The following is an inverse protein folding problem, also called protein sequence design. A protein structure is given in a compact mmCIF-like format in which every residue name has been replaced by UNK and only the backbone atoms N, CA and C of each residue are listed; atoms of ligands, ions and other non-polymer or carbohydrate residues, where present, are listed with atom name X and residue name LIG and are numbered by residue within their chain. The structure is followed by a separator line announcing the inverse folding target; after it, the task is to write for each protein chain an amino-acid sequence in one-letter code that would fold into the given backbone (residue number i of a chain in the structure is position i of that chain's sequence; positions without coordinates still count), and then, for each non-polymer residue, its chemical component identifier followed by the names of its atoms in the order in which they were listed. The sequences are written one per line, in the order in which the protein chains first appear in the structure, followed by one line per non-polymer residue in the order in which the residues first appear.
data_IF_813894208791
#
_entry.id   IF_813894208791
#
_cell.length_a   1.000
_cell.length_b   1.000
_cell.length_c   1.000
_cell.angle_alpha   90.00
_cell.angle_beta   90.00
_cell.angle_gamma   90.00
#
_symmetry.space_group_name_H-M   'P 1'
#
loop_
_entity.id
_entity.type
_entity.pdbx_description
1 polymer ?
#
# COMPACT_ATOMS: atom_id res chain seq x y z
N UNK A 1 -24.84 -5.54 -13.78
CA UNK A 1 -24.22 -6.84 -12.68
C UNK A 1 -22.83 -6.44 -12.90
N UNK A 2 -22.12 -6.70 -11.72
CA UNK A 2 -20.35 -6.36 -11.25
C UNK A 2 -20.33 -7.61 -11.17
N UNK A 3 -18.71 -7.41 -12.20
CA UNK A 3 -17.74 -8.33 -12.44
C UNK A 3 -17.30 -8.30 -11.21
N UNK A 4 -17.14 -9.85 -10.56
CA UNK A 4 -15.68 -10.10 -9.83
C UNK A 4 -14.62 -10.42 -10.19
N UNK A 5 -13.63 -9.76 -10.03
CA UNK A 5 -12.04 -9.87 -10.35
C UNK A 5 -11.73 -10.18 -8.83
N UNK A 6 -11.14 -11.81 -9.35
CA UNK A 6 -10.00 -12.21 -8.50
C UNK A 6 -8.29 -11.21 -8.90
N UNK A 7 -7.77 -11.39 -7.80
CA UNK A 7 -5.83 -10.93 -7.73
C UNK A 7 -5.33 -11.52 -7.04
N UNK A 8 -3.93 -11.83 -7.42
CA UNK A 8 -3.31 -12.39 -6.29
C UNK A 8 -1.62 -11.86 -6.21
N UNK A 9 -1.58 -11.07 -4.95
CA UNK A 9 -0.74 -10.44 -4.61
C UNK A 9 0.22 -10.97 -3.69
N UNK A 10 2.01 -10.77 -4.44
CA UNK A 10 2.83 -11.35 -3.77
C UNK A 10 3.59 -10.16 -2.53
N UNK A 11 3.79 -11.28 -1.30
CA UNK A 11 3.90 -9.87 -0.41
C UNK A 11 5.80 -10.39 0.37
N UNK A 12 6.38 -8.94 0.27
CA UNK A 12 7.94 -9.17 0.66
C UNK A 12 7.82 -8.66 2.38
N UNK A 13 8.27 -9.07 3.22
CA UNK A 13 8.48 -9.02 4.61
C UNK A 13 9.23 -7.53 4.52
N UNK A 14 9.27 -6.70 5.21
CA UNK A 14 9.61 -5.46 5.85
C UNK A 14 10.56 -5.70 7.02
N UNK A 15 11.61 -4.91 6.67
CA UNK A 15 12.57 -4.96 7.84
C UNK A 15 12.25 -3.36 8.74
N UNK A 16 12.72 -3.00 10.23
CA UNK A 16 12.97 -2.13 10.94
C UNK A 16 13.26 -0.69 10.58
N UNK A 17 14.79 -1.21 9.58
CA UNK A 17 15.51 -0.42 8.53
C UNK A 17 15.05 0.20 7.44
N UNK A 18 13.83 -0.41 6.92
CA UNK A 18 12.83 0.12 5.54
C UNK A 18 12.58 1.46 5.95
N UNK A 19 11.77 2.01 7.13
CA UNK A 19 11.45 3.18 7.23
C UNK A 19 12.54 4.29 7.68
N UNK A 20 14.07 4.07 7.51
CA UNK A 20 15.02 4.58 8.08
C UNK A 20 15.44 5.42 6.36
N UNK A 21 15.69 4.73 5.56
CA UNK A 21 16.28 4.39 4.36
C UNK A 21 15.40 5.25 2.99
N UNK A 22 15.99 6.27 2.32
CA UNK A 22 15.23 6.97 1.20
C UNK A 22 15.03 5.74 0.37
N UNK A 23 15.73 4.52 -0.10
CA UNK A 23 15.67 3.64 -0.65
C UNK A 23 14.90 2.36 -0.22
N UNK A 24 13.86 2.42 1.42
CA UNK A 24 13.63 1.08 2.14
C UNK A 24 12.16 1.37 1.48
N UNK A 25 11.38 -0.25 1.65
CA UNK A 25 10.25 -0.34 1.04
C UNK A 25 9.24 0.19 1.81
N UNK A 26 9.05 0.89 3.11
CA UNK A 26 8.27 1.76 3.90
C UNK A 26 8.72 3.15 3.72
N UNK A 27 7.68 3.89 2.41
CA UNK A 27 7.04 5.25 2.27
C UNK A 27 6.10 5.58 2.13
N UNK A 28 5.97 6.97 2.43
CA UNK A 28 4.48 7.50 2.14
C UNK A 28 3.89 7.28 1.26
N UNK A 29 2.88 6.33 1.11
CA UNK A 29 1.84 6.59 0.09
C UNK A 29 2.32 4.50 0.22
N UNK A 30 2.67 4.23 0.53
CA UNK A 30 3.02 2.45 0.52
C UNK A 30 1.92 1.83 1.22
N UNK A 31 1.45 1.02 -0.08
CA UNK A 31 0.53 0.26 0.93
C UNK A 31 1.06 -1.45 1.90
N UNK A 32 0.66 -1.19 3.04
CA UNK A 32 1.34 -2.95 3.63
C UNK A 32 0.59 -3.06 4.29
N UNK A 33 0.45 -4.46 5.07
CA UNK A 33 -0.39 -5.40 5.46
C UNK A 33 0.36 -5.73 6.99
N UNK A 34 -0.43 -6.12 7.90
CA UNK A 34 0.26 -6.78 9.40
C UNK A 34 0.10 -8.02 9.67
N UNK A 35 1.05 -8.84 9.53
CA UNK A 35 0.95 -10.12 10.07
C UNK A 35 0.83 -10.34 11.62
N UNK A 36 -0.40 -10.56 12.36
CA UNK A 36 -0.50 -10.11 13.61
C UNK A 36 0.76 -11.86 14.58
N UNK A 37 1.61 -11.43 15.48
CA UNK A 37 2.20 -12.55 15.48
C UNK A 37 1.53 -13.46 16.74
N UNK A 38 0.33 -13.38 17.58
CA UNK A 38 -0.65 -14.04 18.16
C UNK A 38 -1.43 -15.34 17.25
N UNK A 39 -2.22 -14.13 16.54
CA UNK A 39 -3.26 -15.10 15.53
C UNK A 39 -2.61 -15.91 14.16
N UNK A 40 -2.06 -15.06 14.00
CA UNK A 40 -0.62 -15.08 12.43
C UNK A 40 -2.02 -14.93 11.07
N UNK A 41 -2.99 -14.31 11.58
CA UNK A 41 -3.83 -13.60 10.48
C UNK A 41 -3.27 -12.05 9.97
N UNK A 42 -3.81 -12.24 8.88
CA UNK A 42 -2.95 -10.41 7.91
C UNK A 42 -4.43 -9.70 8.21
N UNK A 43 -4.20 -8.58 8.26
CA UNK A 43 -5.13 -7.73 8.19
C UNK A 43 -3.84 -6.42 7.29
N UNK A 44 -4.87 -5.62 6.76
CA UNK A 44 -5.26 -4.28 5.63
C UNK A 44 -5.99 -5.02 4.73
N UNK A 45 -5.37 -4.07 3.51
CA UNK A 45 -4.54 -3.38 3.31
C UNK A 45 -4.84 -1.74 3.99
N UNK A 46 -3.58 -1.45 4.92
CA UNK A 46 -3.04 -0.26 5.23
C UNK A 46 -2.07 0.77 4.35
N UNK A 47 -2.22 2.27 3.99
CA UNK A 47 -1.38 3.13 3.54
C UNK A 47 -1.07 3.92 4.77
N UNK A 48 0.80 4.10 4.38
CA UNK A 48 1.61 4.92 4.99
C UNK A 48 1.51 6.09 4.46
N UNK A 49 0.79 7.49 5.43
CA UNK A 49 0.58 8.56 5.53
C UNK A 49 1.22 9.19 6.24
N UNK A 50 1.56 10.51 5.68
CA UNK A 50 1.77 11.45 6.60
C UNK A 50 1.28 11.68 8.01
N UNK A 51 0.46 11.56 7.94
CA UNK A 51 -0.55 11.88 9.31
C UNK A 51 -0.51 10.69 10.21
N UNK A 52 0.10 9.27 9.52
CA UNK A 52 0.61 8.06 10.15
C UNK A 52 1.49 8.61 11.52
N UNK A 53 0.53 8.43 12.86
CA UNK A 53 1.27 8.07 14.38
C UNK A 53 2.19 7.49 14.32
N UNK A 54 3.77 7.91 14.40
CA UNK A 54 4.82 7.36 13.97
C UNK A 54 5.18 6.01 15.25
N UNK A 55 4.74 6.46 16.09
CA UNK A 55 4.34 5.55 17.69
C UNK A 55 3.50 4.00 16.92
N UNK A 56 2.45 4.56 16.63
CA UNK A 56 2.01 3.38 16.09
C UNK A 56 2.67 2.28 15.52
N UNK A 57 3.33 3.04 13.85
CA UNK A 57 4.40 2.23 13.75
C UNK A 57 5.22 1.35 13.74
N UNK A 58 6.13 2.13 14.68
CA UNK A 58 6.97 1.61 15.50
C UNK A 58 6.38 0.34 16.78
N UNK A 59 5.09 0.74 17.31
CA UNK A 59 4.51 -0.53 18.44
C UNK A 59 4.05 -1.70 16.84
N UNK A 60 3.61 -1.37 16.34
CA UNK A 60 3.65 -2.76 14.97
C UNK A 60 4.82 -2.96 14.69
N UNK A 61 5.57 -2.50 14.40
CA UNK A 61 7.47 -3.14 14.35
C UNK A 61 7.94 -3.81 15.61
N UNK A 62 7.27 -3.84 16.78
CA UNK A 62 7.61 -4.38 17.48
C UNK A 62 6.79 -5.45 18.29
N UNK A 63 5.37 -5.42 17.87
CA UNK A 63 4.48 -6.56 18.02
C UNK A 63 3.83 -7.60 16.76
N UNK A 64 4.45 -6.98 15.60
CA UNK A 64 3.43 -7.49 14.39
C UNK A 64 4.39 -7.66 13.37
N UNK A 65 4.61 -8.67 12.37
CA UNK A 65 5.60 -8.65 10.98
C UNK A 65 4.37 -7.60 10.05
N UNK A 66 5.44 -6.64 9.17
CA UNK A 66 4.80 -5.81 8.55
C UNK A 66 5.24 -6.38 6.93
N UNK A 67 4.15 -6.52 5.60
CA UNK A 67 4.47 -7.29 4.54
C UNK A 67 3.77 -5.96 3.58
N UNK A 68 4.63 -5.61 2.82
CA UNK A 68 4.78 -4.79 1.59
C UNK A 68 4.24 -5.66 0.46
N UNK A 69 3.17 -4.78 -0.55
CA UNK A 69 3.45 -5.63 -1.71
C UNK A 69 4.55 -5.44 -2.78
N UNK A 70 5.03 -6.93 -3.48
CA UNK A 70 5.94 -6.78 -4.20
C UNK A 70 5.81 -6.27 -5.45
N UNK A 71 4.40 -5.91 -6.16
CA UNK A 71 3.94 -5.58 -7.20
C UNK A 71 3.91 -3.54 -6.63
N UNK A 72 4.97 -3.01 -7.47
CA UNK A 72 4.85 -1.40 -7.44
C UNK A 72 3.47 -1.20 -7.64
N UNK A 73 2.40 -0.81 -7.15
CA UNK A 73 1.11 0.25 -6.85
C UNK A 73 1.96 1.16 -7.97
N UNK A 74 2.25 1.05 -9.34
CA UNK A 74 2.27 1.82 -9.79
C UNK A 74 1.38 2.76 -9.86
N UNK A 75 1.08 3.87 -9.81
CA UNK A 75 0.84 5.37 -10.12
C UNK A 75 -1.09 5.16 -10.54
N UNK A 76 -1.45 3.90 -10.97
CA UNK A 76 -2.03 3.74 -12.02
C UNK A 76 -3.72 4.50 -11.61
N UNK A 77 -4.28 5.08 -10.65
CA UNK A 77 -4.59 5.62 -10.19
C UNK A 77 -4.79 7.14 -10.91
N UNK A 78 -3.78 7.84 -10.87
CA UNK A 78 -3.10 8.92 -11.66
C UNK A 78 -3.27 8.91 -13.33
N UNK A 79 -2.38 7.67 -13.64
CA UNK A 79 -3.35 7.28 -14.91
C UNK A 79 -4.60 7.15 -15.58
N UNK A 80 -5.64 6.33 -14.93
CA UNK A 80 -7.06 5.98 -14.87
C UNK A 80 -7.16 7.48 -15.09
N UNK A 81 -7.62 8.34 -13.89
CA UNK A 81 -7.94 9.90 -13.71
C UNK A 81 -7.49 10.50 -14.95
N UNK A 82 -6.30 10.40 -15.26
CA UNK A 82 -5.96 11.36 -15.90
C UNK A 82 -6.87 10.82 -17.66
N UNK A 83 -6.73 9.56 -17.96
CA UNK A 83 -7.64 9.26 -18.71
C UNK A 83 -8.49 8.82 -19.20
N UNK A 84 -9.54 9.59 -17.80
CA UNK A 84 -11.04 9.97 -17.76
C UNK A 84 -10.93 11.65 -18.09
N UNK A 85 -10.41 12.12 -17.77
CA UNK A 85 -10.66 13.67 -17.95
C UNK A 85 -10.15 14.15 -19.29
N UNK A 86 -9.08 13.17 -19.85
CA UNK A 86 -8.73 13.20 -21.11
C UNK A 86 -10.21 13.16 -22.02
N UNK A 87 -10.80 12.07 -21.95
CA UNK A 87 -11.74 11.90 -22.50
C UNK A 87 -13.48 12.54 -22.41
N UNK A 88 -12.96 13.24 -21.25
CA UNK A 88 -14.03 14.56 -21.30
C UNK A 88 -13.98 15.32 -22.05
N UNK A 89 -12.69 15.96 -22.15
CA UNK A 89 -12.21 17.03 -22.64
C UNK A 89 -12.22 16.70 -24.38
N UNK A 90 -12.64 15.93 -25.06
CA UNK A 90 -12.52 15.75 -26.30
C UNK A 90 -14.19 15.41 -26.85
N UNK A 91 -14.78 15.31 -25.61
CA UNK A 91 -16.22 15.08 -26.04
C UNK A 91 -17.15 16.44 -25.75
N UNK A 92 -16.22 17.55 -25.38
CA UNK A 92 -17.27 19.08 -25.69
C UNK A 92 -16.11 19.88 -27.23
N UNK A 93 -15.79 18.86 -27.54
CA UNK A 93 -15.33 19.81 -29.10
C UNK A 93 -15.91 19.62 -30.40
#
# INVERSE_FOLDING_TARGET
MSKIISHKVELQLAKKTDLLHAAGLLKFGTIYYLKHSKTHLLSGPYVLDKFHNSTKLKDYFQSNSIYVPLVDFDFDINNNLQQVDFKIQMSYE
#
